data_IF_868228541712
#
_entry.id   IF_868228541712
#
_cell.length_a   1.000
_cell.length_b   1.000
_cell.length_c   1.000
_cell.angle_alpha   90.00
_cell.angle_beta   90.00
_cell.angle_gamma   90.00
#
_symmetry.space_group_name_H-M   'P 1'
#
loop_
_entity.id
_entity.type
_entity.pdbx_description
1 polymer ?
#
# COMPACT_ATOMS: atom_id res chain seq x y z
N UNK A 1 22.46 9.66 9.69
CA UNK A 1 21.13 10.49 9.42
C UNK A 1 20.16 9.09 8.78
N UNK A 2 18.75 9.15 9.52
CA UNK A 2 18.21 8.20 8.94
C UNK A 2 17.54 8.15 7.25
N UNK A 3 17.88 7.72 6.54
CA UNK A 3 17.64 8.08 5.14
C UNK A 3 16.66 6.18 4.47
N UNK A 4 15.84 6.45 3.41
CA UNK A 4 15.28 5.29 2.77
C UNK A 4 16.47 4.90 1.36
N UNK A 5 17.00 3.79 1.49
CA UNK A 5 17.88 2.81 0.82
C UNK A 5 17.25 1.71 0.19
N UNK A 6 17.93 1.52 -1.13
CA UNK A 6 17.70 0.23 -1.52
C UNK A 6 19.28 -0.15 -1.73
N UNK A 7 18.87 -1.59 -2.09
CA UNK A 7 20.57 -1.99 -2.24
C UNK A 7 20.41 -3.76 -3.10
N UNK A 8 21.33 -3.75 -2.84
CA UNK A 8 21.68 -5.78 -3.62
C UNK A 8 22.39 -6.00 -2.95
N UNK A 9 22.63 -7.67 -2.70
CA UNK A 9 23.29 -8.33 -2.20
C UNK A 9 23.75 -9.99 -3.06
N UNK A 10 25.23 -9.69 -2.99
CA UNK A 10 25.29 -11.16 -3.78
C UNK A 10 25.29 -12.43 -2.84
N UNK A 11 24.90 -13.64 -3.59
CA UNK A 11 24.38 -14.72 -2.52
C UNK A 11 24.57 -15.62 -3.87
N UNK A 12 25.25 -17.07 -3.08
CA UNK A 12 24.89 -18.40 -4.29
C UNK A 12 23.73 -18.49 -4.90
N UNK A 13 24.40 -18.41 -6.50
CA UNK A 13 22.96 -18.26 -7.42
C UNK A 13 22.62 -17.12 -7.71
N UNK A 14 22.87 -15.99 -7.34
CA UNK A 14 21.97 -14.85 -7.87
C UNK A 14 22.54 -13.51 -7.03
N UNK A 15 21.46 -12.59 -6.90
CA UNK A 15 21.73 -11.32 -5.94
C UNK A 15 20.01 -11.19 -5.05
N UNK A 16 20.29 -10.79 -3.91
CA UNK A 16 19.37 -10.19 -2.87
C UNK A 16 18.83 -9.12 -3.73
N UNK A 17 17.54 -8.56 -3.16
CA UNK A 17 17.03 -7.28 -3.57
C UNK A 17 16.61 -6.61 -2.00
N UNK A 18 17.30 -5.91 -1.18
CA UNK A 18 16.74 -5.30 0.34
C UNK A 18 16.26 -3.77 -0.02
N UNK A 19 15.25 -3.68 1.07
CA UNK A 19 15.16 -1.93 1.48
C UNK A 19 15.44 -1.52 3.34
N UNK A 20 15.85 -0.47 2.68
CA UNK A 20 16.12 -0.14 4.35
C UNK A 20 15.31 1.14 4.43
N UNK A 21 14.60 0.99 5.51
CA UNK A 21 13.10 2.07 5.98
C UNK A 21 14.28 3.21 7.28
N UNK A 22 13.57 4.37 7.32
CA UNK A 22 14.15 5.43 8.30
C UNK A 22 14.09 5.04 9.79
N UNK A 23 13.11 4.36 9.62
CA UNK A 23 12.63 3.82 11.43
C UNK A 23 13.32 2.52 12.01
N UNK A 24 14.07 1.66 10.50
CA UNK A 24 15.07 0.37 11.24
C UNK A 24 16.33 0.58 10.93
N UNK A 25 17.03 0.06 11.94
CA UNK A 25 18.62 -0.19 11.83
C UNK A 25 19.16 -1.13 10.79
N UNK A 26 18.43 -2.22 10.50
CA UNK A 26 18.54 -3.53 9.37
C UNK A 26 18.08 -3.20 8.03
N UNK A 27 18.38 -4.07 7.29
CA UNK A 27 17.66 -4.18 5.86
C UNK A 27 16.85 -5.28 5.87
N UNK A 28 15.73 -4.71 5.34
CA UNK A 28 14.72 -5.83 4.75
C UNK A 28 15.06 -6.13 3.34
N UNK A 29 15.37 -7.45 3.92
CA UNK A 29 15.20 -8.34 2.35
C UNK A 29 13.96 -8.72 1.78
N UNK A 30 13.71 -8.63 0.53
CA UNK A 30 12.72 -9.17 -0.30
C UNK A 30 12.54 -10.48 -0.19
N UNK A 31 10.73 -10.97 0.54
CA UNK A 31 10.79 -12.10 0.50
C UNK A 31 9.62 -12.46 -0.85
N UNK A 32 9.23 -13.84 -0.78
CA UNK A 32 7.43 -14.35 -1.48
C UNK A 32 6.48 -14.62 -0.63
N UNK A 33 5.90 -15.04 -0.96
CA UNK A 33 4.38 -14.70 -0.32
C UNK A 33 4.44 -16.10 0.26
N UNK A 34 5.94 -16.77 0.72
CA UNK A 34 5.66 -17.94 1.77
C UNK A 34 6.61 -16.79 3.04
N UNK A 35 7.45 -16.13 2.93
CA UNK A 35 8.19 -15.07 3.47
C UNK A 35 9.88 -15.67 3.46
N UNK A 36 9.96 -16.50 2.23
CA UNK A 36 11.34 -16.67 1.55
C UNK A 36 12.19 -15.25 1.15
N UNK A 37 13.69 -15.69 1.06
CA UNK A 37 14.25 -14.73 0.20
C UNK A 37 14.15 -15.04 -1.23
N UNK A 38 13.67 -13.85 -1.92
CA UNK A 38 13.76 -13.93 -3.48
C UNK A 38 15.13 -13.63 -4.10
N UNK A 39 15.86 -14.76 -4.73
CA UNK A 39 17.42 -14.51 -5.30
C UNK A 39 16.85 -14.14 -6.72
N UNK A 40 17.77 -13.30 -7.47
CA UNK A 40 17.17 -12.40 -8.61
C UNK A 40 18.21 -13.11 -9.22
N UNK A 41 18.15 -13.59 -10.90
CA UNK A 41 19.26 -13.53 -11.06
C UNK A 41 20.39 -12.77 -11.81
N UNK A 42 19.87 -11.23 -11.84
CA UNK A 42 21.04 -10.49 -12.10
C UNK A 42 20.58 -9.00 -11.18
N UNK A 43 21.93 -8.35 -10.60
CA UNK A 43 22.02 -7.43 -10.08
C UNK A 43 20.68 -6.53 -10.32
N UNK A 44 20.95 -5.61 -11.54
CA UNK A 44 19.50 -5.03 -11.79
C UNK A 44 18.22 -5.32 -11.77
N UNK A 45 17.95 -6.47 -11.98
CA UNK A 45 16.92 -7.69 -11.86
C UNK A 45 16.51 -7.22 -10.15
N UNK A 46 17.31 -6.96 -9.17
CA UNK A 46 17.05 -7.06 -7.61
C UNK A 46 17.08 -5.97 -7.22
N UNK A 47 17.59 -4.60 -8.00
CA UNK A 47 17.53 -3.60 -7.64
C UNK A 47 16.47 -3.17 -8.24
N UNK A 48 16.00 -3.42 -9.72
CA UNK A 48 14.50 -2.95 -9.69
C UNK A 48 13.63 -3.54 -8.93
N UNK A 49 13.21 -4.86 -8.27
CA UNK A 49 12.57 -5.05 -7.70
C UNK A 49 12.60 -4.38 -6.29
N UNK A 50 13.97 -3.91 -5.77
CA UNK A 50 14.13 -3.64 -4.34
C UNK A 50 13.16 -1.59 -4.66
N UNK A 51 13.49 -1.02 -5.42
CA UNK A 51 12.98 -0.09 -5.99
C UNK A 51 11.01 0.14 -6.02
N UNK A 52 10.51 -1.16 -6.29
CA UNK A 52 9.15 -1.03 -6.59
C UNK A 52 8.75 -1.71 -5.26
N UNK A 53 9.58 -2.28 -4.78
CA UNK A 53 9.12 -2.38 -2.99
C UNK A 53 9.14 -1.35 -2.08
N UNK A 54 9.65 -0.27 -2.37
CA UNK A 54 10.34 0.72 -1.60
C UNK A 54 8.90 1.56 -2.00
N UNK A 55 8.76 1.70 -3.74
CA UNK A 55 7.69 2.47 -3.65
C UNK A 55 6.04 1.90 -3.09
N UNK A 56 6.10 0.68 -3.41
CA UNK A 56 4.93 0.64 -2.50
C UNK A 56 4.71 0.76 -0.77
N UNK A 57 6.46 0.36 -0.40
CA UNK A 57 5.75 0.78 1.18
C UNK A 57 5.45 1.99 1.56
N UNK A 58 6.48 2.87 0.62
CA UNK A 58 5.92 4.39 1.14
C UNK A 58 4.32 4.33 0.53
N UNK A 59 3.74 3.95 -0.24
CA UNK A 59 2.22 3.83 -0.74
C UNK A 59 1.30 3.05 -0.58
N UNK A 60 1.53 2.39 0.84
CA UNK A 60 1.03 1.82 1.27
C UNK A 60 -0.20 2.30 2.47
N UNK A 61 -0.89 2.20 2.58
CA UNK A 61 -2.10 3.42 2.88
C UNK A 61 -1.60 3.30 4.88
N UNK A 62 -1.60 4.53 5.34
CA UNK A 62 -1.15 5.03 6.33
C UNK A 62 -2.54 4.07 7.52
N UNK A 63 -1.88 3.12 7.90
CA UNK A 63 -3.08 2.06 8.96
C UNK A 63 -2.72 2.38 10.19
N UNK A 64 -3.55 3.45 10.82
CA UNK A 64 -3.86 3.70 12.11
C UNK A 64 -4.70 2.67 12.80
N UNK A 65 -4.23 1.48 12.63
CA UNK A 65 -4.62 0.25 13.35
C UNK A 65 -6.36 0.32 12.66
N UNK A 66 -6.12 -0.83 11.44
CA UNK A 66 -7.56 -1.25 10.79
C UNK A 66 -8.76 -0.17 10.62
N UNK A 67 -8.69 0.49 11.59
CA UNK A 67 -9.96 1.38 12.31
C UNK A 67 -10.89 2.09 10.88
N UNK A 68 -9.92 2.85 9.90
CA UNK A 68 -10.26 3.15 8.37
C UNK A 68 -10.90 2.23 7.98
N UNK A 69 -11.04 1.31 7.45
CA UNK A 69 -11.54 0.25 6.63
C UNK A 69 -12.98 0.15 7.49
N UNK A 70 -13.06 -0.01 8.25
CA UNK A 70 -14.38 -0.35 9.30
C UNK A 70 -14.88 1.38 8.96
N UNK A 71 -14.53 2.73 9.27
CA UNK A 71 -14.99 3.56 9.05
C UNK A 71 -16.08 4.25 7.98
N UNK A 72 -14.87 3.35 6.92
CA UNK A 72 -15.65 4.16 5.52
C UNK A 72 -16.95 3.38 4.93
N UNK A 73 -17.10 2.06 5.12
CA UNK A 73 -18.37 1.21 5.37
C UNK A 73 -19.53 1.79 6.05
N UNK A 74 -19.11 2.70 7.20
CA UNK A 74 -20.19 3.43 7.88
C UNK A 74 -20.92 4.49 7.08
N UNK A 75 -19.80 5.46 7.02
CA UNK A 75 -19.84 6.17 6.06
C UNK A 75 -20.94 6.11 5.01
N UNK A 76 -21.23 5.49 3.87
CA UNK A 76 -21.54 5.09 2.93
C UNK A 76 -22.84 4.62 3.31
N UNK A 77 -23.40 4.15 4.64
CA UNK A 77 -24.51 3.96 5.07
C UNK A 77 -25.35 5.74 5.83
N UNK A 78 -24.46 6.46 6.01
CA UNK A 78 -25.14 7.77 6.54
C UNK A 78 -25.59 8.76 4.88
N UNK A 79 -25.32 8.13 3.80
CA UNK A 79 -25.54 9.08 2.65
C UNK A 79 -26.97 8.15 2.12
N UNK A 80 -26.70 6.78 2.53
CA UNK A 80 -28.16 6.23 2.54
C UNK A 80 -29.26 5.98 2.48
N UNK A 81 -29.97 7.62 2.35
CA UNK A 81 -31.20 7.65 2.41
C UNK A 81 -31.98 9.09 2.14
N UNK A 82 -31.80 9.52 1.40
CA UNK A 82 -32.79 10.77 0.98
C UNK A 82 -33.82 10.16 -1.16
N UNK A 83 -34.30 9.70 -0.20
CA UNK A 83 -34.90 9.36 -1.67
C UNK A 83 -35.91 10.77 -2.11
N UNK A 84 -35.97 10.91 -3.30
CA UNK A 84 -36.58 12.66 -4.01
C UNK A 84 -37.70 12.25 -3.35
N UNK A 85 -38.05 13.15 -2.46
CA UNK A 85 -39.58 13.55 -1.77
C UNK A 85 -40.53 14.21 -2.83
N UNK A 86 -41.40 13.04 -3.11
CA UNK A 86 -42.24 13.24 -4.23
C UNK A 86 -42.95 14.25 -4.11
N UNK A 87 -42.91 15.74 -4.18
CA UNK A 87 -43.59 16.60 -3.40
C UNK A 87 -43.65 17.53 -4.88
N UNK A 88 -43.80 17.57 -6.31
CA UNK A 88 -44.44 18.29 -6.94
C UNK A 88 -45.71 17.87 -7.18
N UNK A 89 -46.79 18.22 -6.47
CA UNK A 89 -47.90 18.06 -6.45
C UNK A 89 -48.40 19.43 -6.70
N UNK A 90 -48.66 19.78 -8.45
CA UNK A 90 -49.79 20.18 -8.66
C UNK A 90 -50.56 21.73 -7.73
N UNK A 91 -49.92 22.67 -8.01
CA UNK A 91 -50.89 23.74 -8.49
C UNK A 91 -50.93 24.70 -9.34
N UNK A 92 -52.50 24.12 -9.86
CA UNK A 92 -53.68 24.72 -10.95
C UNK A 92 -54.56 24.87 -10.51
N UNK A 93 -54.85 26.32 -10.88
CA UNK A 93 -56.38 27.21 -10.83
C UNK A 93 -56.84 27.64 -9.47
N UNK A 94 -57.04 28.95 -9.37
CA UNK A 94 -58.19 29.70 -9.37
C UNK A 94 -57.90 30.86 -10.08
#
# INVERSE_FOLDING_TARGET
MNEFQIGTEAVAGGHLGWIRKVHRAANEVLKDNRGEPIVFLTEDAAKAAAGEAIIAYLNTPMLRDGARVERMSKAEALFKSRRPSAEAQNGKVA
#
